data_IF_400926070163
#
_entry.id   IF_400926070163
#
_cell.length_a   1.000
_cell.length_b   1.000
_cell.length_c   1.000
_cell.angle_alpha   90.00
_cell.angle_beta   90.00
_cell.angle_gamma   90.00
#
_symmetry.space_group_name_H-M   'P 1'
#
loop_
_entity.id
_entity.type
_entity.pdbx_description
1 polymer ?
#
# COMPACT_ATOMS: atom_id res chain seq x y z
N UNK A 1 -75.04 -28.59 -16.97
CA UNK A 1 -73.98 -28.11 -16.16
C UNK A 1 -72.79 -27.78 -16.82
N UNK A 2 -72.31 -26.47 -17.16
CA UNK A 2 -71.90 -25.63 -18.21
C UNK A 2 -70.08 -25.16 -17.19
N UNK A 3 -69.43 -25.72 -17.09
CA UNK A 3 -68.05 -25.47 -16.31
C UNK A 3 -67.42 -24.27 -17.27
N UNK A 4 -67.77 -23.44 -17.12
CA UNK A 4 -66.59 -21.84 -17.90
C UNK A 4 -65.22 -22.10 -17.28
N UNK A 5 -64.14 -22.04 -17.99
CA UNK A 5 -62.59 -22.27 -17.76
C UNK A 5 -62.40 -20.95 -17.59
N UNK A 6 -61.59 -19.84 -16.70
CA UNK A 6 -61.19 -19.03 -16.75
C UNK A 6 -60.04 -19.14 -17.62
N UNK A 7 -59.92 -18.37 -18.42
CA UNK A 7 -58.75 -18.23 -19.21
C UNK A 7 -58.12 -16.72 -18.80
N UNK A 8 -56.92 -17.31 -17.90
CA UNK A 8 -56.48 -16.32 -17.06
C UNK A 8 -55.80 -15.69 -18.49
N UNK A 9 -55.37 -14.29 -18.93
CA UNK A 9 -54.90 -13.52 -19.33
C UNK A 9 -53.53 -13.80 -18.98
N UNK A 10 -52.69 -14.44 -20.37
CA UNK A 10 -51.07 -13.39 -19.68
C UNK A 10 -50.91 -12.05 -19.71
N UNK A 11 -50.80 -11.73 -18.82
CA UNK A 11 -50.59 -10.51 -19.20
C UNK A 11 -49.18 -10.18 -19.57
N UNK A 12 -48.99 -10.05 -20.89
CA UNK A 12 -47.70 -9.98 -21.26
C UNK A 12 -46.59 -7.87 -20.79
N UNK A 13 -45.65 -7.75 -20.61
CA UNK A 13 -44.91 -6.78 -19.88
C UNK A 13 -45.12 -5.97 -21.34
N UNK A 14 -45.48 -4.91 -20.57
CA UNK A 14 -45.91 -3.59 -21.92
C UNK A 14 -44.47 -3.28 -22.24
N UNK A 15 -44.50 -2.60 -23.52
CA UNK A 15 -42.90 -2.16 -23.63
C UNK A 15 -42.21 -1.02 -23.04
N UNK A 16 -43.02 -0.03 -22.43
CA UNK A 16 -42.96 0.84 -21.47
C UNK A 16 -42.28 0.44 -20.10
N UNK A 17 -42.79 -0.81 -19.26
CA UNK A 17 -42.50 -1.47 -18.46
C UNK A 17 -41.38 -2.25 -18.29
N UNK A 18 -40.77 -2.65 -20.34
CA UNK A 18 -39.83 -3.04 -20.54
C UNK A 18 -38.73 -2.16 -20.35
N UNK A 19 -38.70 -1.02 -20.42
CA UNK A 19 -37.93 0.04 -20.68
C UNK A 19 -37.40 0.76 -19.39
N UNK A 20 -38.18 0.59 -18.64
CA UNK A 20 -38.49 1.17 -16.99
C UNK A 20 -37.31 0.32 -16.49
N UNK A 21 -37.47 -1.20 -16.49
CA UNK A 21 -36.75 -2.14 -16.11
C UNK A 21 -35.07 -1.87 -16.36
N UNK A 22 -35.01 -1.95 -17.76
CA UNK A 22 -33.67 -2.11 -18.27
C UNK A 22 -33.19 -0.60 -17.44
N UNK A 23 -33.61 0.14 -17.48
CA UNK A 23 -33.34 1.55 -16.78
C UNK A 23 -32.81 1.45 -15.58
N UNK A 24 -33.59 0.86 -14.72
CA UNK A 24 -33.25 0.70 -13.36
C UNK A 24 -32.31 -0.10 -13.15
N UNK A 25 -31.96 -1.60 -13.90
CA UNK A 25 -31.39 -2.59 -13.75
C UNK A 25 -29.68 -1.82 -14.29
N UNK A 26 -29.41 -1.07 -15.70
CA UNK A 26 -28.65 -0.14 -16.14
C UNK A 26 -27.69 0.37 -14.83
N UNK A 27 -28.89 0.99 -13.74
CA UNK A 27 -28.51 2.01 -12.96
C UNK A 27 -27.59 1.15 -11.59
N UNK A 28 -28.72 -0.11 -11.11
CA UNK A 28 -28.17 -0.37 -9.94
C UNK A 28 -26.95 -0.85 -10.18
N UNK A 29 -26.70 -1.50 -12.03
CA UNK A 29 -25.37 -2.46 -12.05
C UNK A 29 -24.48 -1.11 -12.16
N UNK A 30 -24.53 -0.17 -12.68
CA UNK A 30 -23.57 1.06 -12.49
C UNK A 30 -23.44 1.43 -11.45
N UNK A 31 -24.38 1.56 -10.34
CA UNK A 31 -23.78 1.76 -8.56
C UNK A 31 -23.31 0.45 -8.32
N UNK A 32 -23.55 -0.42 -8.38
CA UNK A 32 -22.97 -2.28 -8.20
C UNK A 32 -21.04 -1.97 -8.35
N UNK A 33 -20.75 -1.54 -9.68
CA UNK A 33 -19.73 -1.64 -10.00
C UNK A 33 -18.92 -0.90 -9.60
N UNK A 34 -19.41 0.50 -9.37
CA UNK A 34 -18.52 1.60 -8.91
C UNK A 34 -18.27 1.78 -7.14
N UNK A 35 -19.34 0.67 -6.68
CA UNK A 35 -18.94 0.60 -5.39
C UNK A 35 -18.27 -0.64 -5.15
N UNK A 36 -18.35 -1.85 -5.46
CA UNK A 36 -17.07 -2.45 -5.94
C UNK A 36 -15.52 -2.20 -6.41
N UNK A 37 -15.49 -1.58 -6.93
CA UNK A 37 -14.30 -0.84 -7.53
C UNK A 37 -13.67 0.16 -6.10
N UNK A 38 -13.96 0.92 -5.27
CA UNK A 38 -13.47 1.36 -4.64
C UNK A 38 -13.26 0.41 -3.44
N UNK A 39 -13.95 -0.61 -2.81
CA UNK A 39 -14.02 -1.38 -2.15
C UNK A 39 -12.46 -2.35 -2.59
N UNK A 40 -12.49 -2.76 -3.09
CA UNK A 40 -11.42 -3.73 -3.54
C UNK A 40 -10.17 -2.72 -3.80
N UNK A 41 -10.33 -1.77 -4.11
CA UNK A 41 -9.08 -0.74 -4.07
C UNK A 41 -8.68 -0.17 -2.47
N UNK A 42 -9.43 -0.46 -1.30
CA UNK A 42 -9.31 0.17 -0.56
C UNK A 42 -8.56 -1.35 0.47
N UNK A 43 -8.75 -2.63 -0.15
CA UNK A 43 -8.26 -3.50 0.52
C UNK A 43 -6.90 -3.67 -0.07
N UNK A 44 -6.66 -3.53 -1.16
CA UNK A 44 -5.16 -3.44 -1.80
C UNK A 44 -4.24 -2.99 -0.78
N UNK A 45 -4.82 -1.59 -0.77
CA UNK A 45 -4.23 -0.49 -0.47
C UNK A 45 -3.75 -0.70 1.16
N UNK A 46 -4.49 -1.85 2.09
CA UNK A 46 -4.91 -1.68 3.06
C UNK A 46 -3.87 -2.89 3.75
N UNK A 47 -3.69 -3.87 2.68
CA UNK A 47 -2.95 -5.10 2.73
C UNK A 47 -1.19 -5.12 2.45
N UNK A 48 -1.52 -3.86 1.32
CA UNK A 48 0.06 -3.33 0.83
C UNK A 48 0.27 -2.65 2.06
N UNK A 49 -0.04 -1.69 2.69
CA UNK A 49 0.86 -1.01 3.95
C UNK A 49 0.55 -2.02 5.24
N UNK A 50 0.07 -3.21 5.19
CA UNK A 50 -0.12 -3.80 6.24
C UNK A 50 1.36 -4.94 6.04
N UNK A 51 2.02 -5.02 4.54
CA UNK A 51 2.84 -5.75 4.25
C UNK A 51 4.21 -5.16 4.67
N UNK A 52 3.72 -3.65 4.02
CA UNK A 52 5.46 -3.12 3.82
C UNK A 52 5.16 -2.76 5.52
N UNK A 53 5.33 -2.50 6.38
CA UNK A 53 5.08 -2.82 7.84
C UNK A 53 5.57 -4.09 8.67
N UNK A 54 5.31 -5.36 7.79
CA UNK A 54 5.61 -6.57 8.46
C UNK A 54 6.67 -6.45 7.85
N UNK A 55 7.30 -6.54 6.64
CA UNK A 55 8.56 -6.50 6.12
C UNK A 55 9.46 -6.03 6.46
N UNK A 56 9.34 -4.29 7.02
CA UNK A 56 9.68 -3.54 7.72
C UNK A 56 10.33 -3.90 9.14
N UNK A 57 9.24 -4.39 9.80
CA UNK A 57 9.81 -5.20 11.03
C UNK A 57 10.28 -6.45 11.08
N UNK A 58 9.97 -7.09 9.85
CA UNK A 58 11.31 -8.36 9.82
C UNK A 58 12.58 -7.77 9.25
N UNK A 59 12.56 -7.00 7.86
CA UNK A 59 13.75 -6.66 8.15
C UNK A 59 14.65 -6.19 8.99
N UNK A 60 13.99 -5.15 10.12
CA UNK A 60 14.43 -5.04 11.62
C UNK A 60 15.21 -5.80 12.71
N UNK A 61 14.11 -7.05 12.28
CA UNK A 61 14.96 -8.02 13.59
C UNK A 61 15.75 -9.12 12.63
N UNK A 62 15.80 -8.82 11.79
CA UNK A 62 16.94 -9.79 10.76
C UNK A 62 18.41 -9.00 10.86
N UNK A 63 17.99 -7.30 10.76
CA UNK A 63 19.27 -6.41 11.29
C UNK A 63 19.84 -7.01 12.57
N UNK A 64 19.42 -7.25 13.85
CA UNK A 64 19.86 -7.97 14.47
C UNK A 64 20.18 -9.44 15.02
N UNK A 65 20.24 -10.05 14.21
CA UNK A 65 20.53 -11.30 13.82
C UNK A 65 21.49 -11.60 12.87
N UNK A 66 21.41 -10.99 11.75
CA UNK A 66 22.89 -11.49 10.84
C UNK A 66 23.71 -9.70 10.61
N UNK A 67 24.86 -10.68 9.96
CA UNK A 67 25.69 -9.54 9.84
C UNK A 67 25.68 -8.41 8.85
N UNK A 68 24.45 -8.31 7.71
CA UNK A 68 24.07 -7.15 6.90
C UNK A 68 23.36 -6.18 6.81
N UNK A 69 23.47 -5.17 6.71
CA UNK A 69 22.62 -3.95 6.68
C UNK A 69 21.97 -4.26 5.31
N UNK A 70 20.77 -4.22 5.94
CA UNK A 70 19.45 -4.78 5.57
C UNK A 70 18.05 -3.68 5.14
N UNK A 71 18.19 -3.17 4.29
CA UNK A 71 17.11 -1.75 3.94
C UNK A 71 16.24 -2.19 2.67
N UNK A 72 15.42 -0.47 2.37
CA UNK A 72 14.17 -0.50 1.66
C UNK A 72 14.89 0.44 1.25
N UNK A 73 14.93 0.84 -0.62
CA UNK A 73 15.04 1.67 -1.02
C UNK A 73 13.82 2.19 -1.75
N UNK A 74 13.38 3.55 -1.78
CA UNK A 74 11.88 4.02 -2.06
C UNK A 74 12.32 4.85 -3.70
N UNK A 75 13.78 5.02 -4.01
CA UNK A 75 14.42 5.77 -4.89
C UNK A 75 13.63 5.57 -6.22
N UNK A 76 13.03 4.18 -6.96
CA UNK A 76 12.47 3.48 -7.86
C UNK A 76 10.62 4.30 -7.27
N UNK A 77 10.40 5.61 -8.01
CA UNK A 77 9.04 6.48 -7.68
C UNK A 77 7.86 5.33 -8.08
N UNK A 78 8.20 3.80 -8.37
CA UNK A 78 6.93 3.15 -8.49
C UNK A 78 7.01 1.95 -7.69
N UNK A 79 8.21 1.07 -7.19
CA UNK A 79 8.23 0.05 -6.41
C UNK A 79 9.47 0.41 -5.61
N UNK A 80 9.38 -0.07 -4.27
CA UNK A 80 10.40 -0.69 -3.57
C UNK A 80 11.35 -1.68 -4.09
N UNK A 81 12.44 -1.61 -3.87
CA UNK A 81 13.33 -2.26 -3.69
C UNK A 81 13.98 -2.83 -2.15
N UNK A 82 14.25 -4.20 -2.20
CA UNK A 82 15.32 -4.43 -0.79
C UNK A 82 16.87 -4.62 -1.18
N UNK A 83 17.31 -3.79 -0.11
CA UNK A 83 18.55 -3.26 -0.17
C UNK A 83 19.51 -5.01 0.45
N UNK A 84 20.55 -5.37 0.31
CA UNK A 84 21.38 -6.03 1.60
C UNK A 84 22.90 -5.32 0.94
N UNK A 85 23.56 -4.98 2.56
CA UNK A 85 25.06 -4.44 2.39
C UNK A 85 25.73 -4.93 3.32
N UNK A 86 26.89 -5.99 3.26
CA UNK A 86 27.90 -5.81 4.34
C UNK A 86 28.08 -5.20 5.34
N UNK A 87 28.07 -5.24 6.29
CA UNK A 87 28.23 -5.06 7.64
C UNK A 87 29.57 -5.03 8.00
N UNK A 88 30.44 -4.12 8.17
CA UNK A 88 32.01 -4.25 8.56
C UNK A 88 32.48 -4.00 9.94
N UNK A 89 31.61 -2.45 10.21
CA UNK A 89 32.08 -2.16 11.55
C UNK A 89 31.52 -0.86 12.25
N UNK A 90 31.11 -0.75 13.63
CA UNK A 90 30.58 0.44 14.01
C UNK A 90 31.03 2.04 13.66
N UNK A 91 32.53 2.17 13.10
CA UNK A 91 32.89 2.99 12.75
C UNK A 91 33.03 3.17 11.58
N UNK A 92 33.21 2.39 10.18
CA UNK A 92 32.83 2.29 8.90
C UNK A 92 31.60 2.06 8.41
N UNK A 93 30.59 1.39 9.46
CA UNK A 93 29.57 0.83 8.97
C UNK A 93 28.47 0.03 8.19
N UNK A 94 28.07 0.14 6.95
CA UNK A 94 28.03 -0.59 5.74
C UNK A 94 28.40 0.16 5.03
N UNK A 95 29.11 -0.88 4.94
CA UNK A 95 29.81 -0.31 2.76
C UNK A 95 30.44 -1.90 1.93
N UNK A 96 30.91 -1.27 1.06
CA UNK A 96 30.81 -2.53 -0.02
C UNK A 96 29.36 -2.83 -0.86
N UNK A 97 29.53 -3.20 -1.93
CA UNK A 97 28.84 -4.07 -3.02
C UNK A 97 27.11 -3.89 -2.42
N UNK A 98 26.31 -3.08 -2.67
CA UNK A 98 24.66 -3.38 -2.24
C UNK A 98 23.72 -4.09 -3.87
N UNK A 99 24.19 -5.60 -2.95
CA UNK A 99 22.23 -6.09 -3.56
C UNK A 99 21.64 -5.98 -3.39
N UNK A 100 20.71 -5.92 -4.54
CA UNK A 100 19.25 -5.62 -4.83
C UNK A 100 18.15 -6.22 -5.30
N UNK A 101 17.41 -6.45 -4.68
CA UNK A 101 16.01 -6.96 -4.85
C UNK A 101 14.62 -6.99 -5.09
N UNK A 102 14.34 -7.34 -5.57
CA UNK A 102 12.41 -7.02 -5.93
C UNK A 102 12.01 -7.00 -4.40
N UNK A 103 10.62 -6.26 -4.22
CA UNK A 103 10.17 -5.95 -2.82
C UNK A 103 9.29 -7.04 -3.30
N UNK A 104 9.18 -8.11 -2.25
CA UNK A 104 8.22 -9.57 -2.34
C UNK A 104 6.71 -9.15 -2.18
N UNK A 105 5.93 -9.64 -3.35
CA UNK A 105 4.36 -9.30 -3.32
C UNK A 105 3.84 -7.81 -3.15
N UNK A 106 4.78 -7.14 -3.74
CA UNK A 106 4.52 -6.15 -3.73
C UNK A 106 3.25 -5.41 -5.49
N UNK A 107 2.45 -4.36 -4.72
CA UNK A 107 1.08 -4.79 -6.06
C UNK A 107 1.23 -3.97 -7.04
N UNK A 108 1.72 -3.87 -8.31
CA UNK A 108 2.17 -2.92 -9.62
C UNK A 108 0.81 -2.00 -9.59
N UNK A 109 0.05 -1.75 -8.98
CA UNK A 109 -1.38 -0.89 -8.96
C UNK A 109 -1.16 0.47 -7.75
N UNK A 110 -0.09 -0.38 -6.78
CA UNK A 110 0.34 0.72 -5.31
C UNK A 110 2.11 0.97 -5.77
N UNK A 111 1.88 2.52 -5.43
CA UNK A 111 2.66 3.48 -6.10
C UNK A 111 3.03 4.22 -4.48
N UNK A 112 4.16 4.65 -4.58
CA UNK A 112 5.01 5.25 -2.87
C UNK A 112 4.37 7.07 -3.47
N UNK A 113 3.88 7.48 -2.84
CA UNK A 113 2.96 9.42 -3.55
C UNK A 113 4.29 10.36 -2.93
N UNK A 114 4.49 9.93 -1.46
CA UNK A 114 5.34 10.96 -1.15
C UNK A 114 6.09 10.12 0.03
N UNK A 115 7.18 11.24 0.13
CA UNK A 115 7.97 10.54 1.44
C UNK A 115 8.23 11.96 2.27
N UNK A 116 8.56 11.76 3.55
CA UNK A 116 8.86 13.22 4.31
C UNK A 116 9.28 12.39 5.73
N UNK A 117 10.37 13.48 6.04
CA UNK A 117 11.48 13.58 7.26
C UNK A 117 10.53 14.57 8.12
N UNK A 118 10.58 14.41 9.21
CA UNK A 118 9.92 15.31 10.70
C UNK A 118 9.05 15.82 9.48
N UNK A 119 8.06 15.74 8.67
CA UNK A 119 7.27 16.60 8.38
C UNK A 119 7.52 16.90 6.93
N UNK A 120 9.08 17.10 6.16
CA UNK A 120 9.09 17.89 5.27
C UNK A 120 8.99 16.92 4.18
N UNK A 121 8.76 17.18 3.27
CA UNK A 121 8.71 15.96 1.65
C UNK A 121 9.99 16.49 1.25
N UNK A 122 10.21 15.36 0.87
CA UNK A 122 11.69 14.25 0.06
C UNK A 122 11.38 15.00 -1.67
N UNK A 123 12.22 15.61 -1.92
CA UNK A 123 12.50 15.69 -3.24
C UNK A 123 13.31 14.55 -3.85
N UNK A 124 14.28 14.17 -3.52
CA UNK A 124 15.14 13.39 -2.80
C UNK A 124 14.89 11.64 -2.68
N UNK A 125 15.17 10.69 -3.87
CA UNK A 125 15.07 9.52 -3.22
C UNK A 125 15.81 8.77 -1.26
N UNK A 126 14.88 8.52 -0.78
CA UNK A 126 15.30 7.82 0.29
C UNK A 126 15.58 6.43 0.16
N UNK A 127 16.49 6.31 1.03
CA UNK A 127 16.88 4.49 1.39
C UNK A 127 16.54 4.63 2.92
N UNK A 128 16.13 3.55 3.70
CA UNK A 128 16.15 2.97 4.71
C UNK A 128 17.03 1.74 5.19
N UNK A 129 17.86 1.81 5.69
CA UNK A 129 18.97 1.08 6.35
C UNK A 129 18.74 0.70 7.73
N UNK A 130 18.26 -0.83 8.11
CA UNK A 130 18.37 -0.99 9.35
C UNK A 130 19.92 -1.95 9.45
N UNK A 131 20.66 -0.94 10.98
CA UNK A 131 21.97 -1.43 11.07
C UNK A 131 22.29 -2.83 11.83
N UNK A 132 22.94 -3.32 11.61
CA UNK A 132 23.35 -4.63 12.60
C UNK A 132 24.19 -4.08 13.47
N UNK A 133 24.32 -4.68 15.00
CA UNK A 133 23.49 -6.00 15.43
C UNK A 133 22.53 -5.24 16.24
N UNK A 134 22.00 -3.57 16.21
CA UNK A 134 21.13 -2.84 16.94
C UNK A 134 19.29 -3.00 16.24
N UNK A 135 19.57 -3.25 14.26
CA UNK A 135 18.35 -2.25 13.84
C UNK A 135 17.92 -1.06 14.09
N UNK A 136 18.97 -0.44 14.67
CA UNK A 136 18.68 0.64 14.02
C UNK A 136 18.71 1.32 13.36
N UNK A 137 17.71 2.40 12.78
CA UNK A 137 17.42 3.17 11.24
C UNK A 137 18.50 3.85 11.09
N UNK A 138 18.68 3.22 10.01
CA UNK A 138 19.45 4.67 9.06
C UNK A 138 18.87 5.03 7.54
N UNK A 139 18.94 6.29 7.07
CA UNK A 139 18.26 7.04 6.14
C UNK A 139 19.26 7.35 5.55
N UNK A 140 19.46 7.61 3.60
CA UNK A 140 20.26 8.06 3.14
C UNK A 140 19.12 8.80 1.84
N UNK A 141 19.43 10.00 1.86
CA UNK A 141 20.50 10.93 2.72
C UNK A 141 20.42 11.06 3.70
N UNK A 142 22.08 10.93 4.71
CA UNK A 142 22.26 10.66 6.22
C UNK A 142 21.77 12.19 6.80
N UNK A 143 20.68 12.32 7.53
CA UNK A 143 19.92 13.24 8.18
C UNK A 143 19.63 12.88 9.68
N UNK A 144 19.86 13.66 10.61
CA UNK A 144 19.22 13.54 11.96
C UNK A 144 17.82 13.64 11.84
N UNK A 145 16.74 12.61 11.94
CA UNK A 145 15.57 12.47 11.52
C UNK A 145 14.73 11.60 12.51
N UNK A 146 13.24 12.57 13.37
CA UNK A 146 13.01 11.50 14.26
C UNK A 146 11.43 10.70 13.58
N UNK A 147 10.95 11.24 12.71
CA UNK A 147 10.32 10.67 11.90
C UNK A 147 10.36 10.60 10.62
N UNK A 148 9.93 9.09 9.96
CA UNK A 148 10.12 9.06 8.44
C UNK A 148 8.32 8.46 8.13
N UNK A 149 7.87 9.54 6.69
CA UNK A 149 6.43 8.78 6.42
C UNK A 149 6.42 8.66 5.37
N UNK A 150 6.09 7.71 4.92
CA UNK A 150 6.09 7.02 4.17
C UNK A 150 4.64 7.08 3.22
N UNK A 151 3.98 8.10 1.74
CA UNK A 151 2.61 7.74 1.64
C UNK A 151 2.52 7.07 0.91
N UNK A 152 1.78 5.96 0.65
CA UNK A 152 1.03 4.90 -0.66
C UNK A 152 -0.13 5.27 -1.10
N UNK A 153 -0.59 5.31 -2.82
CA UNK A 153 -1.43 5.69 -3.46
C UNK A 153 -1.71 4.48 -4.53
N UNK A 154 -2.60 4.47 -4.65
CA UNK A 154 -3.42 3.25 -5.69
C UNK A 154 -3.53 4.39 -7.14
N UNK A 155 -3.67 4.23 -8.33
CA UNK A 155 -4.00 4.48 -9.32
C UNK A 155 -5.59 4.92 -9.54
N UNK A 156 -6.15 5.63 -9.80
CA UNK A 156 -7.46 5.40 -9.24
C UNK A 156 -8.16 5.69 -7.88
N UNK A 157 -7.38 5.75 -7.40
CA UNK A 157 -8.15 5.69 -6.09
C UNK A 157 -7.87 6.62 -5.10
N UNK A 158 -8.06 7.58 -4.97
CA UNK A 158 -8.06 9.17 -3.40
C UNK A 158 -7.42 8.67 -2.56
N UNK A 159 -7.82 8.11 -1.78
CA UNK A 159 -7.25 7.71 -0.23
C UNK A 159 -5.87 7.38 0.21
N UNK A 160 -5.16 7.77 0.78
CA UNK A 160 -3.52 7.06 0.62
C UNK A 160 -3.48 6.26 2.28
N UNK A 161 -2.43 5.84 2.18
CA UNK A 161 -1.82 4.62 3.23
C UNK A 161 -0.81 5.03 3.70
N UNK A 162 -0.50 5.72 5.10
CA UNK A 162 0.36 6.20 5.87
C UNK A 162 1.11 5.62 6.41
N UNK A 163 2.44 5.50 6.45
CA UNK A 163 3.31 4.38 7.39
C UNK A 163 4.43 5.39 7.96
N UNK A 164 4.34 4.96 9.56
CA UNK A 164 5.12 6.02 9.95
C UNK A 164 6.41 4.93 10.57
N UNK A 165 7.73 5.74 10.78
CA UNK A 165 8.63 5.18 11.12
C UNK A 165 9.48 5.99 12.16
N UNK A 166 9.41 5.87 13.57
CA UNK A 166 9.73 6.71 14.55
C UNK A 166 11.76 6.20 14.48
N UNK A 167 12.18 7.39 14.02
CA UNK A 167 13.61 6.23 13.68
C UNK A 167 14.22 6.35 14.97
N UNK A 168 14.16 6.59 16.22
CA UNK A 168 14.61 7.39 17.45
C UNK A 168 14.12 5.68 18.41
N UNK A 169 12.83 5.31 18.13
CA UNK A 169 12.69 4.14 19.08
C UNK A 169 12.63 2.75 18.33
N UNK A 170 12.76 3.07 17.33
CA UNK A 170 12.72 2.19 15.91
C UNK A 170 11.17 1.84 15.71
N UNK A 171 10.06 2.38 15.95
CA UNK A 171 8.41 1.68 15.88
C UNK A 171 8.15 1.97 14.59
N UNK A 172 7.47 1.20 14.13
CA UNK A 172 6.73 1.19 12.31
C UNK A 172 5.66 0.99 12.73
N UNK A 173 4.78 1.46 12.28
CA UNK A 173 3.17 1.93 12.19
C UNK A 173 2.59 2.29 11.75
N UNK A 174 1.36 2.10 11.05
CA UNK A 174 0.14 2.62 10.24
C UNK A 174 -0.55 3.75 10.87
N UNK A 175 -0.62 4.74 10.35
CA UNK A 175 -1.47 5.83 10.03
C UNK A 175 -2.59 5.59 10.28
N UNK A 176 -3.49 6.09 10.58
CA UNK A 176 -5.34 6.03 10.61
C UNK A 176 -5.01 6.91 9.29
N UNK A 177 -6.02 6.70 8.14
CA UNK A 177 -6.52 7.16 7.03
C UNK A 177 -6.62 8.84 7.18
N UNK A 178 -6.02 10.07 6.99
CA UNK A 178 -6.41 11.03 7.02
C UNK A 178 -7.74 11.49 6.13
N UNK A 179 -8.49 12.07 7.61
CA UNK A 179 -10.26 12.27 6.96
C UNK A 179 -10.07 13.36 6.20
N UNK A 180 -10.13 13.38 5.10
CA UNK A 180 -10.22 14.09 3.90
C UNK A 180 -11.82 14.80 3.50
#
# INVERSE_FOLDING_TARGET
MKRQRSTGAKAGFTLLELIIVITVLMLVTALGLGSYGLARASLIMDLQSERLVATLNSLRDQAKTHTDCIGVDFTNDAYPELLRQPYTNPREGCSGDIERTEFPNWSKDVVTSQLSLDGRELSTPLVIFFIPPTGVVRIDPAAQVTTITISLTRYGYVRERTIEIDATTGRIQRLPPSAQ
#
